data_IF_093666706899
#
_entry.id   IF_093666706899
#
_cell.length_a   1.000
_cell.length_b   1.000
_cell.length_c   1.000
_cell.angle_alpha   90.00
_cell.angle_beta   90.00
_cell.angle_gamma   90.00
#
_symmetry.space_group_name_H-M   'P 1'
#
loop_
_entity.id
_entity.type
_entity.pdbx_description
1 polymer ?
2 non-polymer ?
3 non-polymer ?
4 non-polymer ?
5 water ?
#
# COMPACT_ATOMS: atom_id res chain seq x y z
N UNK A 3 -19.89 17.47 -9.86
CA UNK A 3 -20.63 16.23 -9.61
C UNK A 3 -19.71 15.02 -9.71
N UNK A 4 -19.91 14.08 -8.79
CA UNK A 4 -19.09 12.88 -8.75
C UNK A 4 -19.89 11.65 -9.11
N UNK A 5 -19.30 10.79 -9.94
CA UNK A 5 -19.96 9.55 -10.32
C UNK A 5 -19.53 8.39 -9.45
N UNK A 6 -20.52 7.71 -8.87
CA UNK A 6 -20.29 6.48 -8.15
C UNK A 6 -20.65 5.35 -9.09
N UNK A 7 -19.65 4.56 -9.48
CA UNK A 7 -19.79 3.58 -10.55
C UNK A 7 -19.49 2.17 -10.05
N UNK A 8 -20.38 1.23 -10.36
CA UNK A 8 -20.18 -0.16 -9.93
C UNK A 8 -19.98 -1.09 -11.12
N UNK A 9 -20.19 -0.56 -12.32
CA UNK A 9 -20.10 -1.35 -13.54
C UNK A 9 -18.78 -1.13 -14.27
N UNK A 10 -18.11 -2.23 -14.64
CA UNK A 10 -16.91 -2.17 -15.46
C UNK A 10 -17.18 -1.48 -16.79
N UNK A 11 -18.25 -1.88 -17.46
CA UNK A 11 -18.65 -1.31 -18.74
C UNK A 11 -18.83 0.20 -18.63
N UNK A 12 -19.48 0.62 -17.55
CA UNK A 12 -19.76 2.03 -17.35
C UNK A 12 -18.48 2.84 -17.04
N UNK A 13 -17.58 2.25 -16.26
CA UNK A 13 -16.30 2.90 -15.95
C UNK A 13 -15.48 3.12 -17.21
N UNK A 14 -15.43 2.09 -18.06
CA UNK A 14 -14.71 2.17 -19.32
C UNK A 14 -15.23 3.28 -20.23
N UNK A 15 -16.55 3.44 -20.29
CA UNK A 15 -17.12 4.49 -21.13
C UNK A 15 -16.76 5.89 -20.63
N UNK A 16 -16.78 6.06 -19.31
CA UNK A 16 -16.45 7.36 -18.71
C UNK A 16 -15.01 7.72 -18.99
N UNK A 17 -14.12 6.75 -18.79
CA UNK A 17 -12.70 6.94 -19.08
C UNK A 17 -12.46 7.22 -20.56
N UNK A 18 -13.13 6.46 -21.43
CA UNK A 18 -13.03 6.67 -22.86
C UNK A 18 -13.43 8.09 -23.27
N UNK A 19 -14.51 8.59 -22.67
CA UNK A 19 -14.97 9.96 -22.94
C UNK A 19 -13.96 11.01 -22.49
N UNK A 20 -13.38 10.81 -21.31
CA UNK A 20 -12.35 11.72 -20.80
C UNK A 20 -11.15 11.77 -21.74
N UNK A 21 -10.72 10.60 -22.21
CA UNK A 21 -9.60 10.51 -23.14
C UNK A 21 -9.86 11.25 -24.44
N UNK A 22 -11.11 11.24 -24.89
CA UNK A 22 -11.48 11.89 -26.15
C UNK A 22 -11.36 13.42 -26.04
N UNK A 23 -11.32 13.92 -24.81
CA UNK A 23 -11.10 15.34 -24.57
C UNK A 23 -9.67 15.58 -24.09
N UNK A 24 -8.81 14.59 -24.29
CA UNK A 24 -7.39 14.66 -23.91
C UNK A 24 -7.16 15.02 -22.46
N UNK A 25 -7.99 14.48 -21.57
CA UNK A 25 -7.85 14.75 -20.15
C UNK A 25 -6.95 13.71 -19.49
N UNK A 26 -6.03 14.17 -18.64
CA UNK A 26 -5.18 13.27 -17.89
C UNK A 26 -5.96 12.64 -16.73
N UNK A 27 -5.54 11.45 -16.33
CA UNK A 27 -6.24 10.69 -15.30
C UNK A 27 -5.32 10.25 -14.16
N UNK A 28 -5.65 10.66 -12.94
CA UNK A 28 -4.93 10.21 -11.76
C UNK A 28 -5.76 9.15 -11.04
N UNK A 29 -5.11 8.06 -10.63
CA UNK A 29 -5.80 6.91 -10.06
C UNK A 29 -5.25 6.52 -8.69
N UNK A 30 -6.16 6.34 -7.74
CA UNK A 30 -5.82 5.92 -6.38
C UNK A 30 -6.55 4.63 -6.03
N UNK A 31 -5.88 3.48 -6.17
CA UNK A 31 -6.52 2.22 -5.77
C UNK A 31 -6.52 2.03 -4.25
N UNK A 32 -7.66 1.65 -3.68
CA UNK A 32 -7.78 1.44 -2.23
C UNK A 32 -8.69 0.26 -1.92
N UNK A 33 -8.69 -0.15 -0.65
CA UNK A 33 -9.64 -1.15 -0.18
C UNK A 33 -10.72 -0.54 0.72
N UNK A 34 -10.89 0.77 0.64
CA UNK A 34 -12.00 1.43 1.31
C UNK A 34 -11.75 1.75 2.77
N UNK A 35 -12.83 2.13 3.46
CA UNK A 35 -12.75 2.64 4.83
C UNK A 35 -11.67 3.72 4.91
N UNK A 36 -11.92 4.82 4.20
CA UNK A 36 -10.86 5.77 3.88
C UNK A 36 -10.40 6.63 5.06
N UNK A 37 -9.12 7.03 5.03
CA UNK A 37 -8.54 7.87 6.06
C UNK A 37 -7.62 8.91 5.41
N UNK A 38 -6.97 9.73 6.24
CA UNK A 38 -6.14 10.82 5.73
C UNK A 38 -4.98 10.35 4.85
N UNK A 39 -4.55 9.10 5.04
CA UNK A 39 -3.52 8.54 4.19
C UNK A 39 -4.00 8.51 2.74
N UNK A 40 -5.20 7.96 2.55
CA UNK A 40 -5.78 7.88 1.21
C UNK A 40 -5.99 9.28 0.66
N UNK A 41 -6.43 10.20 1.51
CA UNK A 41 -6.71 11.56 1.08
C UNK A 41 -5.46 12.27 0.60
N UNK A 42 -4.31 11.96 1.19
CA UNK A 42 -3.06 12.57 0.74
C UNK A 42 -2.72 12.13 -0.68
N UNK A 43 -3.13 10.90 -1.03
CA UNK A 43 -2.92 10.37 -2.37
C UNK A 43 -3.84 11.08 -3.36
N UNK A 44 -5.08 11.28 -2.96
CA UNK A 44 -6.06 12.01 -3.76
C UNK A 44 -5.54 13.42 -4.05
N UNK A 45 -5.02 14.08 -3.03
CA UNK A 45 -4.48 15.42 -3.19
C UNK A 45 -3.38 15.47 -4.26
N UNK A 46 -2.50 14.49 -4.26
CA UNK A 46 -1.47 14.40 -5.30
C UNK A 46 -2.10 14.14 -6.67
N UNK A 47 -3.11 13.28 -6.69
CA UNK A 47 -3.79 12.91 -7.93
C UNK A 47 -4.48 14.10 -8.59
N UNK A 48 -4.80 15.11 -7.78
CA UNK A 48 -5.48 16.31 -8.29
C UNK A 48 -4.61 17.14 -9.24
N UNK A 49 -3.35 16.76 -9.39
CA UNK A 49 -2.51 17.38 -10.41
C UNK A 49 -3.01 16.98 -11.80
N UNK A 50 -3.77 15.89 -11.87
CA UNK A 50 -4.33 15.42 -13.13
C UNK A 50 -5.71 16.04 -13.35
N UNK A 51 -6.20 15.99 -14.58
CA UNK A 51 -7.49 16.60 -14.91
C UNK A 51 -8.65 15.89 -14.23
N UNK A 52 -8.55 14.56 -14.14
CA UNK A 52 -9.59 13.74 -13.51
C UNK A 52 -8.98 12.76 -12.51
N UNK A 53 -9.67 12.58 -11.38
CA UNK A 53 -9.20 11.66 -10.34
C UNK A 53 -10.19 10.52 -10.12
N UNK A 54 -9.66 9.30 -10.11
CA UNK A 54 -10.46 8.11 -9.86
C UNK A 54 -9.98 7.45 -8.59
N UNK A 55 -10.93 7.10 -7.71
CA UNK A 55 -10.60 6.24 -6.58
C UNK A 55 -11.34 4.91 -6.76
N UNK A 56 -10.62 3.80 -6.67
CA UNK A 56 -11.30 2.51 -6.63
C UNK A 56 -11.37 2.01 -5.20
N UNK A 57 -12.47 1.36 -4.88
CA UNK A 57 -12.66 0.76 -3.57
C UNK A 57 -13.06 -0.67 -3.81
N UNK A 58 -12.18 -1.60 -3.45
CA UNK A 58 -12.43 -3.02 -3.70
C UNK A 58 -11.61 -3.85 -2.72
N UNK A 59 -12.31 -4.52 -1.80
CA UNK A 59 -11.61 -5.45 -0.91
C UNK A 59 -11.36 -6.71 -1.72
N UNK A 60 -10.15 -6.80 -2.29
CA UNK A 60 -9.82 -7.82 -3.27
C UNK A 60 -9.60 -9.19 -2.62
N UNK A 61 -10.53 -10.13 -2.84
CA UNK A 61 -10.43 -11.42 -2.16
C UNK A 61 -9.16 -12.20 -2.53
N UNK A 62 -8.64 -11.98 -3.74
CA UNK A 62 -7.45 -12.69 -4.20
C UNK A 62 -6.22 -12.44 -3.33
N UNK A 63 -6.16 -11.30 -2.65
CA UNK A 63 -4.97 -10.98 -1.88
C UNK A 63 -5.09 -11.24 -0.37
N UNK A 64 -6.15 -11.92 0.02
CA UNK A 64 -6.33 -12.38 1.40
C UNK A 64 -6.25 -13.90 1.46
N UNK A 65 -5.55 -14.42 2.47
CA UNK A 65 -5.61 -15.85 2.76
C UNK A 65 -6.65 -16.10 3.86
N UNK A 66 -7.07 -17.37 4.04
CA UNK A 66 -8.09 -17.73 5.03
C UNK A 66 -7.69 -17.44 6.47
N UNK A 67 -6.38 -17.31 6.71
CA UNK A 67 -5.87 -17.00 8.04
C UNK A 67 -5.84 -15.51 8.30
N UNK A 68 -6.30 -14.72 7.34
CA UNK A 68 -6.22 -13.27 7.45
C UNK A 68 -7.59 -12.67 7.72
N UNK A 69 -7.80 -11.41 7.35
CA UNK A 69 -8.96 -10.69 7.88
C UNK A 69 -9.94 -10.19 6.81
N UNK A 70 -10.13 -10.98 5.75
CA UNK A 70 -11.08 -10.60 4.71
C UNK A 70 -12.48 -10.33 5.27
N UNK A 71 -12.95 -11.21 6.14
CA UNK A 71 -14.32 -11.12 6.64
C UNK A 71 -14.55 -9.93 7.58
N UNK A 72 -13.51 -9.55 8.31
CA UNK A 72 -13.64 -8.49 9.30
C UNK A 72 -13.17 -7.14 8.77
N UNK A 73 -12.60 -7.12 7.57
CA UNK A 73 -12.06 -5.87 7.01
C UNK A 73 -13.11 -4.76 7.06
N UNK A 74 -12.74 -3.60 7.64
CA UNK A 74 -13.74 -2.54 7.83
C UNK A 74 -14.34 -2.09 6.51
N UNK A 75 -15.66 -1.93 6.49
CA UNK A 75 -16.37 -1.53 5.28
C UNK A 75 -17.45 -0.51 5.64
N UNK A 76 -17.43 0.63 4.93
CA UNK A 76 -18.41 1.69 5.17
C UNK A 76 -18.42 2.58 3.94
N UNK A 77 -19.26 2.22 2.97
CA UNK A 77 -19.30 2.91 1.68
C UNK A 77 -19.83 4.34 1.79
N UNK A 78 -20.79 4.53 2.69
CA UNK A 78 -21.34 5.85 2.93
C UNK A 78 -20.24 6.82 3.39
N UNK A 79 -19.43 6.37 4.33
CA UNK A 79 -18.26 7.14 4.80
C UNK A 79 -17.31 7.45 3.65
N UNK A 80 -16.97 6.43 2.87
CA UNK A 80 -16.01 6.58 1.78
C UNK A 80 -16.50 7.52 0.68
N UNK A 81 -17.76 7.34 0.27
CA UNK A 81 -18.34 8.17 -0.77
C UNK A 81 -18.33 9.65 -0.36
N UNK A 82 -18.70 9.91 0.88
CA UNK A 82 -18.72 11.27 1.40
C UNK A 82 -17.32 11.89 1.38
N UNK A 83 -16.33 11.13 1.83
CA UNK A 83 -14.95 11.62 1.83
C UNK A 83 -14.41 11.90 0.42
N UNK A 84 -14.74 11.04 -0.54
CA UNK A 84 -14.36 11.29 -1.92
C UNK A 84 -15.07 12.53 -2.46
N UNK A 85 -16.37 12.63 -2.20
CA UNK A 85 -17.17 13.77 -2.62
C UNK A 85 -16.56 15.07 -2.10
N UNK A 86 -16.20 15.06 -0.82
CA UNK A 86 -15.70 16.27 -0.16
C UNK A 86 -14.29 16.62 -0.58
N UNK A 87 -13.60 15.70 -1.25
CA UNK A 87 -12.20 15.92 -1.60
C UNK A 87 -11.92 15.95 -3.11
N UNK A 88 -12.96 16.20 -3.90
CA UNK A 88 -12.79 16.47 -5.31
C UNK A 88 -12.53 15.27 -6.21
N UNK A 89 -12.93 14.09 -5.77
CA UNK A 89 -12.84 12.90 -6.59
C UNK A 89 -13.89 12.94 -7.69
N UNK A 90 -13.50 12.57 -8.92
CA UNK A 90 -14.41 12.63 -10.06
C UNK A 90 -15.22 11.35 -10.26
N UNK A 91 -14.60 10.20 -9.99
CA UNK A 91 -15.30 8.93 -10.03
C UNK A 91 -14.86 8.02 -8.90
N UNK A 92 -15.82 7.45 -8.19
CA UNK A 92 -15.52 6.36 -7.27
C UNK A 92 -15.97 5.07 -7.92
N UNK A 93 -15.02 4.20 -8.19
CA UNK A 93 -15.28 2.91 -8.82
C UNK A 93 -15.36 1.83 -7.76
N UNK A 94 -16.55 1.29 -7.56
CA UNK A 94 -16.77 0.30 -6.51
C UNK A 94 -17.34 -0.97 -7.13
N UNK A 95 -16.50 -1.74 -7.82
CA UNK A 95 -17.02 -2.96 -8.45
C UNK A 95 -17.25 -4.02 -7.37
N UNK A 96 -18.22 -4.90 -7.57
CA UNK A 96 -18.33 -6.05 -6.70
C UNK A 96 -17.54 -7.18 -7.33
N UNK A 97 -17.26 -8.22 -6.57
CA UNK A 97 -16.38 -9.29 -7.05
C UNK A 97 -16.91 -10.01 -8.29
N UNK A 98 -18.23 -10.00 -8.50
CA UNK A 98 -18.82 -10.68 -9.66
C UNK A 98 -18.63 -9.90 -10.96
N UNK A 99 -18.34 -8.61 -10.84
CA UNK A 99 -17.98 -7.79 -11.99
C UNK A 99 -16.52 -8.02 -12.33
N UNK A 100 -15.69 -8.21 -11.31
CA UNK A 100 -14.25 -8.32 -11.51
C UNK A 100 -13.84 -9.74 -11.88
N UNK A 101 -14.37 -10.72 -11.16
CA UNK A 101 -13.98 -12.10 -11.37
C UNK A 101 -15.18 -12.94 -11.78
N UNK A 102 -15.34 -13.14 -13.10
CA UNK A 102 -16.45 -13.93 -13.62
C UNK A 102 -16.27 -15.41 -13.32
N UNK A 103 -17.31 -16.21 -13.60
CA UNK A 103 -17.32 -17.61 -13.20
C UNK A 103 -16.11 -18.43 -13.64
N UNK A 104 -15.63 -18.18 -14.85
CA UNK A 104 -14.54 -18.96 -15.44
C UNK A 104 -13.17 -18.30 -15.31
N UNK A 105 -13.07 -17.28 -14.46
CA UNK A 105 -11.81 -16.55 -14.27
C UNK A 105 -10.69 -17.49 -13.83
N UNK A 106 -9.54 -17.44 -14.50
CA UNK A 106 -8.43 -18.32 -14.16
C UNK A 106 -7.05 -17.74 -14.48
N UNK A 107 -7.01 -16.50 -14.94
CA UNK A 107 -5.76 -15.87 -15.36
C UNK A 107 -5.10 -15.20 -14.15
N UNK A 108 -3.78 -15.05 -14.19
CA UNK A 108 -3.10 -14.32 -13.13
C UNK A 108 -1.81 -13.68 -13.62
N UNK A 109 -1.35 -12.70 -12.86
CA UNK A 109 -0.07 -12.05 -13.09
C UNK A 109 0.77 -12.28 -11.83
N UNK A 110 2.03 -12.62 -11.99
CA UNK A 110 2.90 -12.87 -10.86
C UNK A 110 4.33 -12.61 -11.32
N UNK A 111 5.29 -12.80 -10.43
CA UNK A 111 6.69 -12.57 -10.81
C UNK A 111 7.62 -13.44 -9.98
N UNK A 112 8.88 -13.53 -10.43
CA UNK A 112 9.85 -14.45 -9.86
C UNK A 112 10.91 -13.78 -9.00
N UNK A 113 10.83 -12.46 -8.86
CA UNK A 113 11.71 -11.74 -7.96
C UNK A 113 10.89 -10.78 -7.10
N UNK A 114 11.52 -10.22 -6.07
CA UNK A 114 10.94 -9.18 -5.22
C UNK A 114 9.84 -9.66 -4.26
N UNK A 115 8.85 -10.37 -4.79
CA UNK A 115 7.70 -10.78 -3.97
C UNK A 115 8.00 -11.88 -2.96
N UNK A 116 9.17 -12.50 -3.03
CA UNK A 116 9.49 -13.58 -2.11
C UNK A 116 10.09 -13.11 -0.79
N UNK A 117 10.21 -11.80 -0.63
CA UNK A 117 10.83 -11.21 0.56
C UNK A 117 9.78 -10.56 1.43
N UNK A 118 10.18 -10.17 2.64
CA UNK A 118 9.31 -9.40 3.55
C UNK A 118 7.90 -10.00 3.70
N UNK A 119 6.86 -9.17 3.48
CA UNK A 119 5.47 -9.61 3.63
C UNK A 119 5.11 -10.72 2.65
N UNK A 120 5.74 -10.70 1.47
CA UNK A 120 5.48 -11.70 0.46
C UNK A 120 5.83 -13.10 0.94
N UNK A 121 6.91 -13.21 1.70
CA UNK A 121 7.30 -14.49 2.27
C UNK A 121 6.32 -14.95 3.36
N UNK A 122 5.69 -13.98 4.02
CA UNK A 122 4.76 -14.26 5.12
C UNK A 122 3.33 -14.47 4.63
N UNK A 123 3.07 -14.09 3.38
CA UNK A 123 1.70 -14.06 2.86
C UNK A 123 1.63 -14.69 1.47
N UNK A 124 1.68 -16.03 1.41
CA UNK A 124 1.66 -16.75 0.12
C UNK A 124 0.45 -16.35 -0.72
N UNK A 125 0.69 -16.00 -1.98
CA UNK A 125 -0.39 -15.66 -2.90
C UNK A 125 -0.82 -14.20 -2.86
N UNK A 126 -0.33 -13.44 -1.89
CA UNK A 126 -0.76 -12.06 -1.70
C UNK A 126 -0.42 -11.20 -2.92
N UNK A 127 0.83 -11.22 -3.34
CA UNK A 127 1.23 -10.34 -4.44
C UNK A 127 0.70 -10.76 -5.80
N UNK A 128 0.44 -12.05 -5.98
CA UNK A 128 -0.27 -12.50 -7.18
C UNK A 128 -1.63 -11.80 -7.22
N UNK A 129 -2.30 -11.72 -6.06
CA UNK A 129 -3.59 -11.07 -5.96
C UNK A 129 -3.49 -9.58 -6.27
N UNK A 130 -2.45 -8.93 -5.73
CA UNK A 130 -2.20 -7.51 -5.98
C UNK A 130 -1.91 -7.23 -7.46
N UNK A 131 -0.98 -7.98 -8.05
CA UNK A 131 -0.59 -7.76 -9.44
C UNK A 131 -1.75 -8.03 -10.37
N UNK A 132 -2.48 -9.10 -10.09
CA UNK A 132 -3.60 -9.49 -10.94
C UNK A 132 -4.72 -8.44 -10.91
N UNK A 133 -5.10 -7.98 -9.71
CA UNK A 133 -6.19 -7.02 -9.64
C UNK A 133 -5.79 -5.65 -10.20
N UNK A 134 -4.53 -5.24 -10.02
CA UNK A 134 -4.11 -3.94 -10.55
C UNK A 134 -3.95 -3.97 -12.07
N UNK A 135 -3.54 -5.11 -12.62
CA UNK A 135 -3.53 -5.26 -14.07
C UNK A 135 -4.94 -5.02 -14.63
N UNK A 136 -5.93 -5.60 -13.96
CA UNK A 136 -7.32 -5.41 -14.36
C UNK A 136 -7.77 -3.95 -14.23
N UNK A 137 -7.54 -3.34 -13.06
CA UNK A 137 -7.88 -1.94 -12.86
C UNK A 137 -7.17 -1.03 -13.86
N UNK A 138 -5.87 -1.28 -14.09
CA UNK A 138 -5.11 -0.46 -15.04
C UNK A 138 -5.68 -0.58 -16.46
N UNK A 139 -6.09 -1.79 -16.83
CA UNK A 139 -6.70 -1.99 -18.15
C UNK A 139 -8.08 -1.34 -18.29
N UNK A 140 -8.86 -1.37 -17.21
CA UNK A 140 -10.19 -0.78 -17.19
C UNK A 140 -10.14 0.75 -17.20
N UNK A 141 -9.29 1.32 -16.36
CA UNK A 141 -9.32 2.75 -16.06
C UNK A 141 -8.31 3.58 -16.86
N UNK A 142 -7.33 2.91 -17.44
CA UNK A 142 -6.35 3.55 -18.32
C UNK A 142 -5.74 4.83 -17.73
N UNK A 143 -5.20 4.76 -16.50
CA UNK A 143 -4.73 5.99 -15.85
C UNK A 143 -3.38 6.47 -16.42
N UNK A 144 -3.05 7.72 -16.17
CA UNK A 144 -1.74 8.25 -16.58
C UNK A 144 -0.75 8.12 -15.42
N UNK A 145 -1.22 8.44 -14.22
CA UNK A 145 -0.41 8.29 -13.03
C UNK A 145 -1.20 7.55 -11.95
N UNK A 146 -0.55 6.60 -11.30
CA UNK A 146 -1.17 5.84 -10.23
C UNK A 146 -0.48 6.21 -8.92
N UNK A 147 -1.26 6.64 -7.94
CA UNK A 147 -0.70 7.13 -6.69
C UNK A 147 -0.80 6.08 -5.60
N UNK A 148 0.35 5.71 -5.05
CA UNK A 148 0.43 4.67 -4.04
C UNK A 148 1.28 5.13 -2.85
N UNK A 149 1.02 4.56 -1.69
CA UNK A 149 1.68 4.99 -0.47
C UNK A 149 2.95 4.21 -0.17
N UNK A 150 3.96 4.95 0.27
CA UNK A 150 5.20 4.33 0.74
C UNK A 150 4.94 3.37 1.90
N UNK A 151 3.81 3.53 2.59
CA UNK A 151 3.49 2.66 3.72
C UNK A 151 3.53 1.18 3.33
N UNK A 152 3.04 0.87 2.13
CA UNK A 152 3.22 -0.47 1.60
C UNK A 152 4.38 -0.47 0.61
N UNK A 153 5.59 -0.42 1.18
CA UNK A 153 6.80 -0.17 0.40
C UNK A 153 7.06 -1.24 -0.63
N UNK A 154 6.97 -2.50 -0.20
CA UNK A 154 7.24 -3.62 -1.08
C UNK A 154 6.24 -3.62 -2.23
N UNK A 155 4.98 -3.36 -1.89
CA UNK A 155 3.94 -3.26 -2.92
C UNK A 155 4.29 -2.23 -3.99
N UNK A 156 4.77 -1.05 -3.59
CA UNK A 156 5.19 -0.04 -4.55
C UNK A 156 6.24 -0.59 -5.51
N UNK A 157 7.21 -1.30 -4.96
CA UNK A 157 8.33 -1.82 -5.75
C UNK A 157 7.86 -2.94 -6.68
N UNK A 158 7.01 -3.81 -6.14
CA UNK A 158 6.41 -4.88 -6.94
C UNK A 158 5.63 -4.31 -8.12
N UNK A 159 4.74 -3.37 -7.84
CA UNK A 159 3.89 -2.81 -8.88
C UNK A 159 4.72 -2.06 -9.93
N UNK A 160 5.69 -1.28 -9.47
CA UNK A 160 6.59 -0.57 -10.37
C UNK A 160 7.28 -1.55 -11.33
N UNK A 161 7.71 -2.68 -10.80
CA UNK A 161 8.39 -3.70 -11.59
C UNK A 161 7.44 -4.35 -12.61
N UNK A 162 6.22 -4.65 -12.18
CA UNK A 162 5.22 -5.21 -13.08
C UNK A 162 4.95 -4.24 -14.22
N UNK A 163 4.82 -2.97 -13.87
CA UNK A 163 4.56 -1.91 -14.85
C UNK A 163 5.70 -1.84 -15.90
N UNK A 164 6.94 -1.87 -15.43
CA UNK A 164 8.09 -1.87 -16.33
C UNK A 164 8.11 -3.11 -17.21
N UNK A 165 8.03 -4.28 -16.58
CA UNK A 165 8.11 -5.57 -17.29
C UNK A 165 7.01 -5.79 -18.33
N UNK A 166 5.80 -5.33 -18.03
CA UNK A 166 4.66 -5.58 -18.92
C UNK A 166 4.32 -4.36 -19.80
N UNK A 167 5.18 -3.35 -19.75
CA UNK A 167 5.03 -2.16 -20.59
C UNK A 167 3.74 -1.38 -20.39
N UNK A 168 3.22 -1.34 -19.17
CA UNK A 168 2.06 -0.47 -18.91
C UNK A 168 2.43 0.98 -19.14
N UNK A 169 1.61 1.67 -19.94
CA UNK A 169 1.89 3.06 -20.28
C UNK A 169 1.37 3.98 -19.19
N UNK A 170 2.00 3.93 -18.03
CA UNK A 170 1.61 4.78 -16.92
C UNK A 170 2.75 4.88 -15.93
N UNK A 171 2.61 5.82 -14.99
CA UNK A 171 3.62 6.07 -13.97
C UNK A 171 3.09 5.77 -12.55
N UNK A 172 3.89 5.08 -11.74
CA UNK A 172 3.58 4.85 -10.35
C UNK A 172 4.25 5.94 -9.54
N UNK A 173 3.47 6.76 -8.86
CA UNK A 173 4.04 7.80 -8.01
C UNK A 173 3.90 7.42 -6.54
N UNK A 174 5.04 7.30 -5.85
CA UNK A 174 5.06 6.93 -4.44
C UNK A 174 4.92 8.15 -3.54
N UNK A 175 4.02 8.07 -2.56
CA UNK A 175 3.72 9.18 -1.66
C UNK A 175 4.07 8.85 -0.21
N UNK A 176 4.43 9.87 0.59
CA UNK A 176 4.92 9.65 1.96
C UNK A 176 3.89 9.06 2.91
N UNK A 177 4.35 8.38 3.96
CA UNK A 177 3.48 7.81 4.97
C UNK A 177 2.80 8.90 5.80
N UNK A 178 1.48 8.83 5.89
CA UNK A 178 0.73 9.77 6.72
C UNK A 178 0.49 9.12 8.07
N UNK A 179 0.71 9.88 9.15
CA UNK A 179 0.65 9.33 10.49
C UNK A 179 -0.37 10.03 11.38
N UNK A 180 -0.88 9.28 12.35
CA UNK A 180 -1.68 9.86 13.43
C UNK A 180 -0.82 10.81 14.25
N UNK A 181 -1.47 11.61 15.10
CA UNK A 181 -0.80 12.60 15.93
C UNK A 181 0.34 12.03 16.78
N UNK A 182 0.19 10.78 17.19
CA UNK A 182 1.20 10.15 18.05
C UNK A 182 2.16 9.22 17.31
N UNK A 183 2.13 9.26 15.98
CA UNK A 183 3.14 8.56 15.19
C UNK A 183 2.66 7.31 14.47
N UNK A 184 1.59 6.69 14.95
CA UNK A 184 1.05 5.48 14.33
C UNK A 184 0.73 5.71 12.85
N UNK A 185 1.26 4.87 11.97
CA UNK A 185 0.97 4.98 10.54
C UNK A 185 -0.52 4.75 10.34
N UNK A 186 -1.18 5.65 9.60
CA UNK A 186 -2.61 5.49 9.37
C UNK A 186 -2.90 4.22 8.59
N UNK A 187 -3.96 3.51 9.01
CA UNK A 187 -4.36 2.30 8.35
C UNK A 187 -5.80 2.00 8.74
N UNK A 188 -6.57 1.50 7.80
CA UNK A 188 -7.93 1.08 8.09
C UNK A 188 -7.93 -0.01 9.17
N UNK A 189 -6.86 -0.79 9.24
CA UNK A 189 -6.77 -1.85 10.24
C UNK A 189 -6.55 -1.34 11.67
N UNK A 190 -6.21 -0.06 11.82
CA UNK A 190 -6.07 0.52 13.16
C UNK A 190 -7.39 0.47 13.93
N UNK A 191 -8.50 0.36 13.21
CA UNK A 191 -9.81 0.30 13.86
C UNK A 191 -9.94 -0.96 14.74
N UNK A 192 -9.13 -1.98 14.47
CA UNK A 192 -9.17 -3.22 15.25
C UNK A 192 -8.59 -3.06 16.66
N UNK A 193 -7.73 -2.07 16.87
CA UNK A 193 -6.94 -1.99 18.09
C UNK A 193 -7.76 -1.57 19.32
N UNK A 194 -7.57 -2.29 20.41
CA UNK A 194 -8.12 -1.91 21.70
C UNK A 194 -7.29 -0.74 22.24
N UNK A 195 -7.75 -0.15 23.32
CA UNK A 195 -7.04 0.94 23.98
C UNK A 195 -5.60 0.55 24.32
N UNK A 196 -5.44 -0.63 24.93
CA UNK A 196 -4.11 -1.12 25.31
C UNK A 196 -3.27 -1.46 24.08
N UNK A 197 -3.90 -2.03 23.08
CA UNK A 197 -3.19 -2.40 21.86
C UNK A 197 -2.69 -1.15 21.12
N UNK A 198 -3.50 -0.10 21.09
CA UNK A 198 -3.06 1.11 20.39
C UNK A 198 -1.87 1.74 21.09
N UNK A 199 -1.90 1.73 22.42
CA UNK A 199 -0.77 2.25 23.20
C UNK A 199 0.50 1.45 22.89
N UNK A 200 0.38 0.12 22.85
CA UNK A 200 1.52 -0.72 22.50
C UNK A 200 2.03 -0.49 21.08
N UNK A 201 1.11 -0.31 20.13
CA UNK A 201 1.47 -0.19 18.73
C UNK A 201 2.39 1.00 18.43
N UNK A 202 2.42 1.99 19.33
CA UNK A 202 3.27 3.15 19.12
C UNK A 202 4.75 2.78 19.07
N UNK A 203 5.10 1.65 19.67
CA UNK A 203 6.49 1.19 19.66
C UNK A 203 6.98 0.92 18.23
N UNK A 204 6.07 0.57 17.34
CA UNK A 204 6.43 0.33 15.96
C UNK A 204 6.97 1.59 15.27
N UNK A 205 6.20 2.66 15.30
CA UNK A 205 6.65 3.93 14.73
C UNK A 205 7.87 4.48 15.48
N UNK A 206 7.91 4.29 16.79
CA UNK A 206 9.07 4.72 17.58
C UNK A 206 10.35 4.01 17.11
N UNK A 207 10.26 2.72 16.83
CA UNK A 207 11.42 1.96 16.34
C UNK A 207 11.86 2.47 14.96
N UNK A 208 10.89 2.83 14.12
CA UNK A 208 11.16 3.41 12.81
C UNK A 208 11.83 4.79 12.92
N UNK A 209 11.33 5.63 13.82
CA UNK A 209 11.89 6.97 14.03
C UNK A 209 13.33 6.87 14.50
N UNK A 210 13.59 5.97 15.43
CA UNK A 210 14.95 5.79 15.95
C UNK A 210 15.89 5.31 14.87
N UNK A 211 15.46 4.28 14.14
CA UNK A 211 16.29 3.67 13.11
C UNK A 211 16.67 4.69 12.04
N UNK A 212 15.69 5.47 11.59
CA UNK A 212 15.98 6.48 10.56
C UNK A 212 16.95 7.53 11.10
N UNK A 213 16.80 7.89 12.37
CA UNK A 213 17.72 8.85 12.99
C UNK A 213 19.14 8.29 13.03
N UNK A 214 19.28 7.02 13.40
CA UNK A 214 20.59 6.37 13.46
C UNK A 214 21.24 6.32 12.08
N UNK A 215 20.44 5.95 11.07
CA UNK A 215 20.94 5.89 9.70
C UNK A 215 21.42 7.26 9.23
N UNK A 216 20.60 8.28 9.43
CA UNK A 216 20.95 9.62 8.98
C UNK A 216 22.10 10.23 9.77
N UNK A 217 22.48 9.59 10.87
CA UNK A 217 23.64 10.03 11.65
C UNK A 217 24.89 9.23 11.31
N UNK A 218 24.78 8.34 10.33
CA UNK A 218 25.95 7.66 9.79
C UNK A 218 26.12 6.21 10.16
N UNK A 219 25.15 5.63 10.86
CA UNK A 219 25.23 4.22 11.22
C UNK A 219 25.03 3.31 10.00
N UNK A 220 26.01 2.45 9.74
CA UNK A 220 25.97 1.59 8.56
C UNK A 220 25.68 0.12 8.89
N UNK A 221 25.93 -0.26 10.13
CA UNK A 221 25.76 -1.65 10.57
C UNK A 221 24.28 -1.96 10.81
N UNK A 222 23.66 -2.69 9.88
CA UNK A 222 22.23 -2.96 9.99
C UNK A 222 21.91 -3.87 11.18
N UNK A 223 22.85 -4.75 11.53
CA UNK A 223 22.65 -5.64 12.67
C UNK A 223 22.46 -4.83 13.95
N UNK A 224 23.18 -3.71 14.04
CA UNK A 224 23.12 -2.84 15.20
C UNK A 224 21.82 -2.03 15.24
N UNK A 225 21.42 -1.52 14.08
CA UNK A 225 20.17 -0.78 13.96
C UNK A 225 18.98 -1.68 14.30
N UNK A 226 18.99 -2.90 13.77
CA UNK A 226 17.91 -3.84 14.02
C UNK A 226 17.83 -4.19 15.52
N UNK A 227 18.97 -4.34 16.17
CA UNK A 227 18.97 -4.63 17.60
C UNK A 227 18.34 -3.48 18.39
N UNK A 228 18.67 -2.25 18.00
CA UNK A 228 18.11 -1.08 18.67
C UNK A 228 16.59 -1.02 18.47
N UNK A 229 16.13 -1.43 17.29
CA UNK A 229 14.69 -1.47 17.02
C UNK A 229 14.02 -2.57 17.84
N UNK A 230 14.64 -3.74 17.86
CA UNK A 230 14.14 -4.88 18.63
C UNK A 230 13.96 -4.53 20.10
N UNK A 231 14.93 -3.81 20.67
CA UNK A 231 14.88 -3.46 22.09
C UNK A 231 13.65 -2.63 22.43
N UNK A 232 13.30 -1.69 21.56
CA UNK A 232 12.10 -0.88 21.74
C UNK A 232 10.85 -1.74 21.68
N UNK A 233 10.77 -2.58 20.64
CA UNK A 233 9.59 -3.40 20.42
C UNK A 233 9.39 -4.47 21.49
N UNK A 234 10.50 -5.00 22.01
CA UNK A 234 10.43 -6.07 23.00
C UNK A 234 9.98 -5.60 24.38
N UNK A 235 9.85 -4.29 24.56
CA UNK A 235 9.34 -3.76 25.82
C UNK A 235 7.82 -3.83 25.89
N UNK A 236 7.18 -4.11 24.76
CA UNK A 236 5.72 -4.24 24.69
C UNK A 236 5.31 -5.70 24.60
N UNK A 237 4.71 -6.21 25.66
CA UNK A 237 4.32 -7.62 25.71
C UNK A 237 3.19 -7.96 24.73
N UNK A 238 2.44 -6.95 24.29
CA UNK A 238 1.35 -7.21 23.35
C UNK A 238 1.84 -7.34 21.91
N UNK A 239 3.12 -7.05 21.70
CA UNK A 239 3.70 -7.09 20.36
C UNK A 239 4.44 -8.39 20.08
N UNK A 240 4.07 -9.05 18.98
CA UNK A 240 4.82 -10.19 18.47
C UNK A 240 5.40 -9.81 17.12
N UNK A 241 6.73 -9.73 17.04
CA UNK A 241 7.39 -9.31 15.81
C UNK A 241 7.18 -10.36 14.72
N UNK A 242 6.81 -9.92 13.53
CA UNK A 242 6.74 -10.80 12.36
C UNK A 242 8.09 -10.75 11.65
N UNK A 243 8.52 -9.56 11.27
CA UNK A 243 9.89 -9.34 10.83
C UNK A 243 10.40 -7.93 11.13
N UNK A 244 11.71 -7.79 11.20
CA UNK A 244 12.40 -6.50 11.16
C UNK A 244 13.55 -6.70 10.19
N UNK A 245 13.57 -5.96 9.09
CA UNK A 245 14.56 -6.16 8.05
C UNK A 245 15.01 -4.84 7.47
N UNK A 246 16.32 -4.71 7.22
CA UNK A 246 16.85 -3.60 6.47
C UNK A 246 17.33 -4.12 5.12
N UNK A 247 16.69 -3.64 4.05
CA UNK A 247 16.91 -4.20 2.72
C UNK A 247 17.22 -3.12 1.71
N UNK A 248 17.77 -3.52 0.57
CA UNK A 248 17.96 -2.63 -0.57
C UNK A 248 16.59 -2.32 -1.15
N UNK A 249 16.32 -1.04 -1.40
CA UNK A 249 14.97 -0.64 -1.79
C UNK A 249 14.60 -1.12 -3.21
N UNK A 250 15.60 -1.43 -4.02
CA UNK A 250 15.32 -1.88 -5.38
C UNK A 250 15.10 -3.38 -5.52
N UNK A 251 15.76 -4.16 -4.66
CA UNK A 251 15.76 -5.62 -4.83
C UNK A 251 15.09 -6.36 -3.67
N UNK A 252 14.89 -5.67 -2.56
CA UNK A 252 14.33 -6.23 -1.32
C UNK A 252 15.28 -7.22 -0.61
N UNK A 253 16.51 -7.33 -1.09
CA UNK A 253 17.47 -8.23 -0.46
C UNK A 253 18.11 -7.61 0.78
N UNK A 254 18.37 -8.44 1.79
CA UNK A 254 18.92 -7.98 3.05
C UNK A 254 20.27 -7.28 2.87
N UNK A 255 20.49 -6.25 3.68
CA UNK A 255 21.72 -5.47 3.67
C UNK A 255 22.44 -5.70 5.00
N UNK A 256 23.73 -6.02 4.95
CA UNK A 256 24.55 -6.09 6.16
C UNK A 256 25.19 -4.74 6.45
N UNK A 257 25.62 -4.06 5.39
CA UNK A 257 26.24 -2.75 5.52
C UNK A 257 25.62 -1.75 4.55
N UNK A 258 25.13 -0.63 5.08
CA UNK A 258 24.45 0.37 4.27
C UNK A 258 25.41 1.20 3.41
N UNK A 259 25.11 1.32 2.13
CA UNK A 259 25.85 2.24 1.26
C UNK A 259 24.97 3.40 0.78
N UNK A 260 24.30 3.23 -0.36
CA UNK A 260 23.55 4.32 -0.97
C UNK A 260 22.10 4.43 -0.51
N UNK A 261 21.50 3.31 -0.10
CA UNK A 261 20.09 3.32 0.27
C UNK A 261 19.73 2.27 1.32
N UNK A 262 18.59 2.47 1.97
CA UNK A 262 18.04 1.45 2.85
C UNK A 262 16.54 1.61 3.02
N UNK A 263 15.83 0.49 2.92
CA UNK A 263 14.44 0.40 3.33
C UNK A 263 14.43 -0.40 4.62
N UNK A 264 14.05 0.25 5.72
CA UNK A 264 13.93 -0.44 7.00
C UNK A 264 12.48 -0.76 7.22
N UNK A 265 12.12 -2.03 7.21
CA UNK A 265 10.72 -2.42 7.29
C UNK A 265 10.41 -3.28 8.50
N UNK A 266 9.26 -3.02 9.12
CA UNK A 266 8.81 -3.78 10.27
C UNK A 266 7.40 -4.30 10.00
N UNK A 267 7.15 -5.54 10.38
CA UNK A 267 5.78 -6.07 10.47
C UNK A 267 5.64 -6.72 11.84
N UNK A 268 4.52 -6.46 12.51
CA UNK A 268 4.31 -7.02 13.83
C UNK A 268 2.84 -7.18 14.13
N UNK A 269 2.54 -8.18 14.95
CA UNK A 269 1.19 -8.38 15.45
C UNK A 269 1.04 -7.66 16.78
N UNK A 270 0.01 -6.82 16.88
CA UNK A 270 -0.37 -6.20 18.14
C UNK A 270 -1.71 -6.80 18.49
N UNK A 271 -1.72 -7.71 19.46
CA UNK A 271 -2.84 -8.62 19.60
C UNK A 271 -2.94 -9.40 18.31
N UNK A 272 -4.13 -9.48 17.73
CA UNK A 272 -4.34 -10.23 16.50
C UNK A 272 -4.03 -9.40 15.23
N UNK A 273 -3.96 -8.09 15.37
CA UNK A 273 -3.84 -7.18 14.23
C UNK A 273 -2.41 -7.10 13.69
N UNK A 274 -2.24 -7.31 12.39
CA UNK A 274 -0.92 -7.24 11.78
C UNK A 274 -0.63 -5.87 11.17
N UNK A 275 0.27 -5.12 11.81
CA UNK A 275 0.60 -3.78 11.37
C UNK A 275 1.97 -3.75 10.70
N UNK A 276 2.16 -2.81 9.77
CA UNK A 276 3.46 -2.63 9.12
C UNK A 276 3.85 -1.15 9.10
N UNK A 277 5.14 -0.89 9.01
CA UNK A 277 5.66 0.47 8.96
C UNK A 277 7.05 0.37 8.37
N UNK A 278 7.58 1.49 7.89
CA UNK A 278 8.93 1.51 7.34
C UNK A 278 9.50 2.91 7.30
N UNK A 279 10.80 2.99 7.03
CA UNK A 279 11.39 4.25 6.63
C UNK A 279 12.23 3.96 5.40
N UNK A 280 12.47 4.98 4.59
CA UNK A 280 13.23 4.83 3.36
C UNK A 280 14.24 5.97 3.24
N UNK A 281 15.51 5.61 3.08
CA UNK A 281 16.56 6.58 2.85
C UNK A 281 17.26 6.26 1.54
N UNK A 282 17.43 7.26 0.70
CA UNK A 282 18.06 7.08 -0.60
C UNK A 282 19.14 8.13 -0.83
N UNK A 283 20.04 7.87 -1.76
CA UNK A 283 21.06 8.83 -2.14
C UNK A 283 22.07 9.17 -1.06
N UNK A 284 22.45 8.17 -0.26
CA UNK A 284 23.51 8.36 0.72
C UNK A 284 24.87 8.28 0.04
N UNK A 285 25.83 9.07 0.54
CA UNK A 285 27.18 9.05 0.00
C UNK A 285 28.03 7.99 0.70
X LIG B 1 -5.28 0.23 1.37
X LIG B 1 -5.44 -0.85 0.33
X LIG B 1 -4.83 -0.18 2.74
X LIG B 1 -6.57 0.99 1.46
X LIG B 1 -4.31 1.35 0.81
X LIG B 1 -4.53 1.95 -0.46
X LIG B 1 -3.37 2.86 -0.83
X LIG B 1 -3.20 3.84 0.23
X LIG B 1 -2.03 2.14 -0.98
X LIG B 1 -1.25 2.79 -1.97
X LIG B 1 -1.40 2.37 0.39
X LIG B 1 0.02 2.28 0.43
X LIG B 1 -1.87 3.78 0.71
X LIG B 1 -1.85 4.09 2.13
X LIG B 1 -2.43 3.37 3.12
X LIG B 1 -2.14 3.90 4.34
X LIG B 1 -1.33 4.96 4.13
X LIG B 1 -0.65 5.95 4.97
X LIG B 1 -0.80 5.91 6.31
X LIG B 1 0.10 6.90 4.36
X LIG B 1 0.24 6.93 3.01
X LIG B 1 -0.35 6.05 2.18
X LIG B 1 -1.13 5.06 2.68
X LIG C 1 -5.95 -4.20 -4.17
X LIG C 1 -4.47 -2.39 -3.55
X LIG C 1 -4.91 -3.34 -4.66
X LIG C 1 -3.32 -1.56 -4.13
X LIG C 1 -5.63 -1.49 -3.14
X LIG C 1 -4.03 -3.25 -2.36
X LIG C 1 -3.04 -4.15 -2.85
X LIG C 1 -3.50 -2.52 -1.15
X LIG C 1 -3.10 -1.36 -1.19
X LIG C 1 -3.47 -3.20 0.01
X LIG C 1 -2.30 -3.11 0.88
X LIG C 1 -2.53 -3.64 2.30
X LIG C 1 -2.87 -5.12 2.31
X LIG C 1 -2.50 -5.86 3.35
X LIG C 1 -3.50 -5.64 1.40
X LIG D 1 -10.75 10.31 9.71
X LIG D 1 -10.83 10.24 8.31
X LIG D 1 -9.37 9.85 10.15
X LIG D 1 -9.40 8.47 10.41
X LIG D 1 -8.40 10.11 9.01
X LIG D 1 -7.09 9.81 9.40
#
# INVERSE_FOLDING_TARGET
SNAMQVITSVKEAKQIVKDWKSHQLSIGYVPTMGFLHDGHLSLVKHAKTQDKVIVSIFVNPMQFGPNEDFSSYPRDLERDIKMCQDNGVDMVFIPDATQMYLKNFSTYVDMNTITDKLCGAKRPGHFRGVCTVLTKFFNILNPDIVYMGQKDAQQCVVVRHMVDDLNFDLKIQICPIIREEDGLAKSSRNVYLSKEERKASLAISQSIFLAEKLVREGEKNTSKIIQAMKDILEKEKLIKIDYIELVDFNTMENIENITDNVLGAVAAFVGKTRLIDNFLVQGLK
AMP P O1P O2P O3P O5' C5' C4' O4' C3' O3' C2' O2' C1' N9 C8 N7 C5 C6 N6 N1 C2 N3 C4
PAU O2 C1 C2 C3 C4 C5 O5' C6 O6' N C8 C9 C OXT O
GOL C1 O1 C2 O2 C3 O3
#
